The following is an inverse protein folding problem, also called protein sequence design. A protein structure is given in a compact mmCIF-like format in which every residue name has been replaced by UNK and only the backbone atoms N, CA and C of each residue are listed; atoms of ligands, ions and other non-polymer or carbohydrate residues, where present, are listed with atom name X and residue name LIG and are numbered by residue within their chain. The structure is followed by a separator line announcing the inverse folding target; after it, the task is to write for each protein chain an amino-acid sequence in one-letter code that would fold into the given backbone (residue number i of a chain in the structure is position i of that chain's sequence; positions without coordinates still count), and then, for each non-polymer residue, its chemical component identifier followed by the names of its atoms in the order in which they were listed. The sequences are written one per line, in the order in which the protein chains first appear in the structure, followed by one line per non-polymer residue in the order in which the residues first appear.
data_IF_504578900396
#
_entry.id   IF_504578900396
#
_cell.length_a   1.000
_cell.length_b   1.000
_cell.length_c   1.000
_cell.angle_alpha   90.00
_cell.angle_beta   90.00
_cell.angle_gamma   90.00
#
_symmetry.space_group_name_H-M   'P 1'
#
loop_
_entity.id
_entity.type
_entity.pdbx_description
1 polymer ?
#
# COMPACT_ATOMS: atom_id res chain seq x y z
N UNK A 1 -3.21 9.35 8.57
CA UNK A 1 -2.91 8.26 7.70
C UNK A 1 -3.94 7.49 7.47
N UNK A 2 -4.42 7.04 6.15
CA UNK A 2 -4.92 5.80 5.81
C UNK A 2 -4.46 4.62 5.25
N UNK A 3 -4.74 3.56 5.98
CA UNK A 3 -4.10 2.90 5.39
C UNK A 3 -4.76 0.79 5.66
N UNK A 4 -3.77 -0.32 5.19
CA UNK A 4 -4.53 -1.49 5.66
C UNK A 4 -3.70 -1.74 6.92
N UNK A 5 -3.34 -3.04 7.15
CA UNK A 5 -2.37 -3.43 8.02
C UNK A 5 -1.20 -3.01 8.39
N UNK A 6 -0.17 -3.16 6.85
CA UNK A 6 0.89 -2.43 6.99
C UNK A 6 1.14 -0.66 7.77
N UNK A 7 -0.04 -0.30 8.17
CA UNK A 7 -0.22 1.07 8.43
C UNK A 7 -0.14 0.98 10.04
N UNK A 8 -0.08 -0.09 11.02
CA UNK A 8 -0.24 -0.39 11.91
C UNK A 8 1.31 -0.22 12.77
N UNK A 9 2.60 -0.87 12.16
CA UNK A 9 3.87 -0.60 12.41
C UNK A 9 4.23 1.01 12.41
N UNK A 10 3.91 1.82 11.44
CA UNK A 10 3.94 3.46 10.79
C UNK A 10 3.42 3.90 12.42
N UNK A 11 2.02 3.58 12.59
CA UNK A 11 1.19 4.45 13.49
C UNK A 11 2.08 4.19 15.13
N UNK A 12 2.34 2.96 15.19
CA UNK A 12 3.03 2.28 16.63
C UNK A 12 4.75 3.10 16.64
N UNK A 13 5.32 3.28 15.56
CA UNK A 13 6.73 4.02 15.36
C UNK A 13 6.21 5.38 15.82
N UNK A 14 5.33 6.40 15.25
CA UNK A 14 5.25 7.90 15.47
C UNK A 14 4.44 7.90 16.81
N UNK A 15 3.38 6.71 17.14
CA UNK A 15 3.55 6.94 18.96
C UNK A 15 4.89 6.65 19.63
N UNK A 16 5.74 5.87 19.54
CA UNK A 16 6.70 5.87 20.87
C UNK A 16 7.74 7.18 20.28
N UNK A 17 7.59 7.66 19.73
CA UNK A 17 8.35 9.22 19.43
C UNK A 17 7.39 10.64 19.75
N UNK A 18 6.01 10.40 19.81
CA UNK A 18 5.17 11.55 20.91
C UNK A 18 4.82 12.23 19.39
N UNK A 19 5.17 11.88 18.07
CA UNK A 19 4.65 12.40 17.00
C UNK A 19 3.58 12.42 16.45
N UNK A 20 2.42 13.66 16.14
CA UNK A 20 1.51 13.94 15.74
C UNK A 20 0.76 12.79 14.58
N UNK A 21 0.27 11.87 15.25
CA UNK A 21 -0.10 10.89 13.86
C UNK A 21 -2.33 10.71 14.05
N UNK A 22 -2.33 11.00 13.18
CA UNK A 22 -3.84 10.85 13.05
C UNK A 22 -4.34 9.40 11.87
N UNK A 23 -5.75 8.45 12.13
CA UNK A 23 -5.66 7.35 11.11
C UNK A 23 -5.08 5.90 11.54
N UNK A 24 -4.98 5.00 10.47
CA UNK A 24 -4.12 3.95 10.70
C UNK A 24 -4.64 2.58 10.01
N UNK A 25 -4.70 1.67 9.95
CA UNK A 25 -5.34 0.87 9.14
C UNK A 25 -6.95 0.56 9.34
N UNK A 26 -7.28 0.95 8.17
CA UNK A 26 -9.16 1.11 7.63
C UNK A 26 -9.64 -0.44 7.58
N UNK A 27 -8.28 -1.33 7.16
CA UNK A 27 -9.13 -2.57 6.48
C UNK A 27 -7.72 -3.79 6.16
N UNK A 28 -8.06 -4.92 6.24
CA UNK A 28 -6.71 -5.32 5.69
C UNK A 28 -6.90 -5.27 4.25
N UNK A 29 -5.44 -5.77 3.40
CA UNK A 29 -4.62 -5.21 2.60
C UNK A 29 -5.63 -5.91 1.13
N UNK A 30 -6.03 -7.13 1.28
CA UNK A 30 -7.22 -7.49 0.88
C UNK A 30 -8.62 -6.52 -0.02
N UNK A 31 -8.87 -6.10 0.99
CA UNK A 31 -10.45 -5.16 1.17
C UNK A 31 -10.21 -3.87 0.05
N UNK A 32 -8.82 -3.61 -0.48
CA UNK A 32 -8.55 -2.87 -1.02
C UNK A 32 -8.58 -2.91 -2.67
N UNK A 33 -8.64 -4.31 -3.00
CA UNK A 33 -8.59 -4.98 -4.32
C UNK A 33 -9.67 -5.00 -5.14
N UNK A 34 -10.41 -4.63 -4.34
CA UNK A 34 -12.46 -4.40 -4.89
C UNK A 34 -12.54 -2.83 -4.73
N UNK A 35 -13.77 -2.74 -5.55
CA UNK A 35 -14.73 -1.28 -5.06
C UNK A 35 -14.93 -1.06 -3.46
N UNK A 36 -14.29 -0.60 -3.19
CA UNK A 36 -14.09 -0.39 -1.51
C UNK A 36 -14.63 1.30 -0.89
N UNK A 37 -14.64 2.13 -2.18
CA UNK A 37 -15.63 3.77 -1.65
C UNK A 37 -16.23 4.09 -2.78
N UNK A 38 -16.93 5.17 -2.33
CA UNK A 38 -17.75 5.93 -3.28
C UNK A 38 -17.15 7.72 -3.15
N UNK A 39 -16.85 8.03 -4.17
CA UNK A 39 -16.17 9.37 -4.23
C UNK A 39 -17.78 10.16 -3.79
N UNK A 40 -17.75 11.39 -3.23
CA UNK A 40 -18.52 12.82 -3.47
C UNK A 40 -17.86 14.30 -3.74
N UNK A 41 -18.68 15.43 -3.57
CA UNK A 41 -18.01 16.42 -4.05
C UNK A 41 -16.30 16.94 -3.50
N UNK A 42 -17.00 16.49 -2.13
CA UNK A 42 -14.94 16.82 -0.91
C UNK A 42 -14.85 16.44 -0.01
N UNK A 43 -15.01 14.74 -0.80
CA UNK A 43 -14.74 13.87 0.51
C UNK A 43 -14.91 11.85 -0.54
N UNK A 44 -14.83 11.52 0.17
CA UNK A 44 -15.20 9.27 -0.18
C UNK A 44 -15.61 8.84 1.10
N UNK A 45 -16.53 8.02 0.51
CA UNK A 45 -17.16 7.18 1.95
C UNK A 45 -16.50 5.73 1.72
N UNK A 46 -16.12 4.77 2.80
CA UNK A 46 -16.16 3.68 2.56
C UNK A 46 -17.33 2.62 2.33
N UNK A 47 -17.43 1.73 1.48
CA UNK A 47 -18.61 0.58 1.20
C UNK A 47 -18.48 0.03 2.29
N UNK A 48 -18.00 -0.22 3.21
CA UNK A 48 -17.48 -1.32 4.47
C UNK A 48 -17.87 -0.49 5.55
N UNK A 49 -19.16 -0.13 6.18
CA UNK A 49 -19.54 0.45 7.06
C UNK A 49 -18.54 0.56 8.40
N UNK A 50 -17.68 -0.37 8.63
CA UNK A 50 -16.68 -0.52 9.75
C UNK A 50 -15.31 0.16 9.31
N UNK A 51 -15.16 0.57 7.96
CA UNK A 51 -14.01 1.02 7.00
C UNK A 51 -14.80 2.44 7.50
N UNK A 52 -15.61 3.07 7.13
CA UNK A 52 -16.24 4.35 6.81
C UNK A 52 -16.35 4.17 8.03
N UNK A 53 -16.56 3.85 9.78
CA UNK A 53 -16.51 4.96 10.82
C UNK A 53 -14.95 4.80 10.87
N UNK A 54 -14.10 3.66 10.84
CA UNK A 54 -12.40 4.24 11.27
C UNK A 54 -12.21 5.12 10.31
N UNK A 55 -12.31 5.64 9.12
CA UNK A 55 -11.92 6.52 8.50
C UNK A 55 -12.91 7.90 9.09
N UNK A 56 -13.99 8.33 9.54
CA UNK A 56 -14.78 9.42 9.68
C UNK A 56 -13.62 9.26 11.32
N UNK A 57 -13.68 8.53 12.16
CA UNK A 57 -12.73 8.66 13.09
C UNK A 57 -11.45 9.33 13.11
N UNK A 58 -10.47 8.87 11.85
CA UNK A 58 -9.70 9.49 11.56
C UNK A 58 -9.65 10.69 11.23
N UNK A 59 -10.26 11.23 10.49
CA UNK A 59 -10.38 12.56 9.81
C UNK A 59 -11.13 13.26 11.43
N UNK A 60 -11.94 12.99 12.08
CA UNK A 60 -12.56 13.84 13.24
C UNK A 60 -10.93 13.96 14.06
N UNK A 61 -10.20 13.24 14.42
CA UNK A 61 -8.90 13.21 14.76
C UNK A 61 -7.76 13.99 14.09
N UNK A 62 -7.57 14.48 13.40
CA UNK A 62 -7.25 15.33 12.36
C UNK A 62 -8.15 16.81 12.20
N UNK A 63 -9.25 17.25 12.92
CA UNK A 63 -9.85 18.49 13.17
C UNK A 63 -10.47 18.56 12.20
N UNK A 64 -11.04 17.61 11.14
CA UNK A 64 -11.65 17.85 9.74
C UNK A 64 -12.93 17.21 9.73
N UNK A 65 -13.84 17.78 8.84
CA UNK A 65 -15.20 17.11 8.68
C UNK A 65 -15.45 15.77 7.40
N UNK A 66 -14.06 16.36 6.66
CA UNK A 66 -14.14 15.72 5.25
C UNK A 66 -12.74 15.65 4.90
N UNK A 67 -11.98 14.80 4.13
CA UNK A 67 -10.64 14.75 3.17
C UNK A 67 -10.49 15.49 2.32
N UNK A 68 -10.91 16.45 1.64
CA UNK A 68 -10.73 17.89 1.43
C UNK A 68 -10.45 19.16 1.96
N UNK A 69 -10.80 18.71 3.06
CA UNK A 69 -10.15 19.65 4.39
C UNK A 69 -8.78 19.56 4.70
N UNK A 70 -8.51 18.39 4.51
CA UNK A 70 -6.95 18.16 4.90
C UNK A 70 -5.99 19.36 4.46
N UNK A 71 -5.25 19.96 5.52
CA UNK A 71 -4.26 21.11 5.34
C UNK A 71 -2.76 20.52 5.32
N UNK A 72 -3.07 18.73 5.42
CA UNK A 72 -1.38 18.02 5.95
C UNK A 72 -1.38 17.04 4.38
N UNK A 73 -0.17 16.44 4.11
CA UNK A 73 -0.46 15.19 3.10
C UNK A 73 -1.40 14.24 3.94
N UNK A 74 -1.63 13.83 2.90
CA UNK A 74 -2.45 12.20 3.29
C UNK A 74 -0.97 11.37 2.57
N UNK A 75 -1.11 10.33 4.09
CA UNK A 75 -0.08 8.88 4.12
C UNK A 75 -0.97 8.17 3.69
N UNK A 76 -0.63 7.26 2.95
CA UNK A 76 -1.44 5.97 2.97
C UNK A 76 -0.15 4.45 2.00
N UNK A 77 -0.81 3.15 2.55
CA UNK A 77 -1.00 1.89 2.11
C UNK A 77 -1.52 1.17 1.89
N UNK A 78 -2.85 2.11 0.99
CA UNK A 78 -4.19 1.09 0.49
C UNK A 78 -3.60 0.83 -0.85
N UNK A 79 -3.95 -0.40 -0.81
CA UNK A 79 -3.96 -0.87 -2.42
C UNK A 79 -2.60 -1.50 -2.36
N UNK A 80 -1.91 -1.33 -1.83
CA UNK A 80 0.35 -1.60 -1.76
C UNK A 80 0.06 -3.14 -1.00
N UNK A 81 -0.51 -3.87 -0.46
CA UNK A 81 -0.63 -5.22 -0.58
C UNK A 81 -0.76 -5.90 -1.69
N UNK A 82 0.95 -6.05 -2.58
CA UNK A 82 0.70 -6.91 -3.32
C UNK A 82 1.00 -8.25 -3.45
N UNK A 83 1.54 -8.89 -2.06
CA UNK A 83 1.55 -10.00 -2.10
C UNK A 83 0.13 -10.73 -2.35
N UNK A 84 -1.30 -10.11 -2.73
CA UNK A 84 -2.57 -10.30 -2.67
C UNK A 84 -2.36 -10.63 -4.42
N UNK A 85 -1.96 -9.56 -5.15
CA UNK A 85 -1.72 -9.61 -6.43
C UNK A 85 -1.04 -10.48 -7.28
N UNK A 86 0.01 -10.97 -6.27
CA UNK A 86 0.79 -12.11 -6.44
C UNK A 86 0.84 -13.32 -6.04
N UNK A 87 -1.10 -13.50 -5.29
CA UNK A 87 -1.63 -14.54 -4.88
C UNK A 87 -1.21 -15.81 -6.34
N UNK A 88 -0.75 -17.19 -5.80
CA UNK A 88 -0.46 -18.11 -6.90
C UNK A 88 -2.03 -18.83 -7.81
N UNK A 89 -3.12 -18.83 -6.93
CA UNK A 89 -4.05 -19.12 -7.88
C UNK A 89 -4.38 -18.09 -8.85
N UNK A 90 -4.10 -16.89 -8.98
CA UNK A 90 -4.48 -16.18 -9.87
C UNK A 90 -3.06 -15.83 -10.80
N UNK A 91 -1.95 -17.07 -11.24
CA UNK A 91 -0.98 -17.39 -11.70
C UNK A 91 -0.91 -18.43 -12.41
N UNK A 92 -1.41 -19.21 -12.06
CA UNK A 92 -1.89 -20.64 -12.69
C UNK A 92 -1.72 -20.90 -14.39
N UNK A 93 -3.08 -20.20 -14.54
CA UNK A 93 -3.42 -20.22 -15.95
C UNK A 93 -2.33 -19.96 -17.01
N UNK A 94 -1.49 -19.18 -16.45
CA UNK A 94 -0.07 -18.30 -17.27
C UNK A 94 1.33 -18.80 -17.46
N UNK A 95 1.11 -19.87 -16.51
CA UNK A 95 2.38 -21.04 -16.21
C UNK A 95 2.04 -22.21 -16.68
N UNK A 96 3.53 -23.11 -17.48
CA UNK A 96 3.30 -24.28 -18.41
C UNK A 96 2.96 -25.41 -17.06
N UNK A 97 3.49 -26.67 -17.48
CA UNK A 97 3.73 -27.99 -16.90
C UNK A 97 4.52 -28.08 -15.29
N UNK A 98 5.30 -27.48 -15.77
CA UNK A 98 6.43 -27.07 -14.87
C UNK A 98 6.24 -25.64 -14.02
N UNK A 99 5.30 -25.29 -14.14
CA UNK A 99 5.06 -23.55 -13.16
C UNK A 99 6.22 -22.30 -13.16
N UNK A 100 6.66 -22.46 -15.43
CA UNK A 100 7.70 -21.60 -15.45
C UNK A 100 6.38 -20.78 -15.97
N UNK A 101 6.55 -19.02 -16.24
CA UNK A 101 6.03 -18.65 -17.03
C UNK A 101 6.44 -18.32 -18.15
N UNK A 102 6.11 -18.43 -19.13
CA UNK A 102 6.97 -17.94 -21.01
C UNK A 102 7.42 -16.30 -20.65
N UNK A 103 8.92 -17.06 -21.48
CA UNK A 103 9.98 -15.58 -21.36
C UNK A 103 9.21 -14.40 -21.97
N UNK A 104 9.77 -13.33 -20.67
CA UNK A 104 9.16 -11.96 -20.93
C UNK A 104 7.49 -11.58 -20.32
N UNK A 105 6.76 -12.65 -20.15
CA UNK A 105 5.31 -12.74 -19.73
C UNK A 105 5.33 -11.46 -18.34
N UNK A 106 5.86 -11.87 -17.46
CA UNK A 106 5.73 -10.70 -16.10
C UNK A 106 6.81 -9.35 -16.38
N UNK A 107 6.95 -9.09 -17.41
CA UNK A 107 7.56 -7.71 -18.72
C UNK A 107 6.39 -7.39 -19.72
N UNK A 108 5.59 -7.98 -20.06
CA UNK A 108 4.65 -8.00 -21.56
C UNK A 108 3.33 -7.31 -20.66
N UNK A 109 2.96 -6.79 -21.90
CA UNK A 109 1.99 -5.41 -21.99
C UNK A 109 0.56 -6.58 -21.45
N UNK A 110 -0.06 -7.92 -21.21
CA UNK A 110 -0.72 -8.29 -21.02
C UNK A 110 -0.74 -8.53 -19.52
N UNK A 111 0.99 -9.01 -19.09
CA UNK A 111 0.78 -8.65 -17.46
C UNK A 111 0.47 -7.38 -16.77
N UNK A 112 1.38 -6.28 -17.27
CA UNK A 112 0.57 -4.91 -16.94
C UNK A 112 -1.22 -4.46 -16.82
N UNK A 113 -1.67 -5.40 -18.36
CA UNK A 113 -3.14 -4.88 -18.10
C UNK A 113 -3.83 -5.93 -16.73
N UNK A 114 -3.20 -7.05 -16.57
CA UNK A 114 -4.09 -8.04 -15.55
C UNK A 114 -3.62 -6.81 -14.74
N UNK A 115 -2.46 -6.58 -13.92
CA UNK A 115 -2.15 -5.60 -12.60
C UNK A 115 -2.60 -4.23 -12.52
N UNK A 116 -3.47 -3.66 -13.85
CA UNK A 116 -3.93 -2.43 -14.05
C UNK A 116 -5.13 -2.90 -13.20
N UNK A 117 -6.14 -3.43 -14.09
CA UNK A 117 -7.04 -4.41 -13.69
C UNK A 117 -7.30 -4.28 -11.94
N UNK A 118 -6.74 -5.43 -11.22
CA UNK A 118 -6.61 -6.00 -10.08
C UNK A 118 -6.33 -4.55 -9.53
N UNK A 119 -5.59 -3.39 -9.61
CA UNK A 119 -5.24 -2.30 -8.94
C UNK A 119 -6.44 -1.09 -8.94
N UNK A 120 -6.98 -1.80 -10.02
CA UNK A 120 -7.71 -0.03 -10.62
C UNK A 120 -8.32 0.66 -9.69
N UNK A 121 -9.01 0.29 -8.56
CA UNK A 121 -9.67 0.99 -7.38
C UNK A 121 -9.06 0.97 -6.58
N UNK A 122 -7.10 1.17 -6.31
CA UNK A 122 -6.38 1.67 -5.54
C UNK A 122 -6.09 2.87 -6.00
N UNK A 123 -5.82 2.74 -7.84
CA UNK A 123 -5.61 3.98 -8.31
C UNK A 123 -6.48 5.06 -8.42
N UNK A 124 -8.13 4.36 -8.35
CA UNK A 124 -8.98 5.38 -8.86
C UNK A 124 -9.15 6.17 -7.31
N UNK A 125 -8.58 5.60 -6.28
CA UNK A 125 -8.53 6.36 -4.81
C UNK A 125 -7.47 7.53 -4.54
N UNK A 126 -6.68 7.15 -5.06
CA UNK A 126 -5.40 7.93 -5.55
C UNK A 126 -5.29 8.85 -6.34
N UNK A 127 -6.25 8.94 -7.74
CA UNK A 127 -6.64 10.03 -8.13
C UNK A 127 -7.54 10.70 -7.73
N UNK A 128 -9.10 10.15 -7.00
CA UNK A 128 -9.32 10.98 -6.23
C UNK A 128 -8.89 11.99 -5.11
N UNK A 129 -7.67 11.41 -4.62
CA UNK A 129 -7.18 12.24 -3.55
C UNK A 129 -6.28 12.84 -4.54
N UNK A 130 -5.78 12.92 -5.12
CA UNK A 130 -4.97 13.82 -5.94
C UNK A 130 -6.41 15.45 -6.45
N UNK A 131 -7.79 14.99 -7.21
CA UNK A 131 -8.77 15.84 -7.55
C UNK A 131 -8.80 16.72 -6.38
N UNK A 132 -8.92 16.16 -4.95
CA UNK A 132 -9.09 16.85 -3.69
C UNK A 132 -8.62 17.79 -3.68
N UNK A 133 -7.56 17.88 -4.21
CA UNK A 133 -6.01 19.02 -3.96
C UNK A 133 -5.14 18.60 -2.99
N UNK A 134 -5.05 17.07 -2.84
CA UNK A 134 -4.02 16.53 -1.39
C UNK A 134 -2.53 16.77 -1.89
N UNK A 135 -1.72 16.76 -1.61
CA UNK A 135 -0.34 16.02 -1.41
C UNK A 135 -0.74 14.66 -0.95
N UNK A 136 -0.08 13.47 -1.84
CA UNK A 136 -0.45 12.37 -1.14
C UNK A 136 1.07 11.57 -1.55
N UNK A 137 1.69 10.94 0.02
CA UNK A 137 2.37 9.76 -0.48
C UNK A 137 2.12 8.30 0.39
N UNK A 138 2.65 7.29 -0.34
CA UNK A 138 2.28 6.18 -0.84
C UNK A 138 3.34 5.84 -0.15
N UNK A 139 3.59 4.68 0.58
CA UNK A 139 4.14 3.53 1.44
C UNK A 139 4.37 2.69 0.97
N UNK A 140 5.66 1.92 0.41
CA UNK A 140 5.82 1.01 -0.11
C UNK A 140 5.93 -0.60 1.08
N UNK A 141 5.32 -1.80 0.35
CA UNK A 141 4.91 -2.69 1.65
C UNK A 141 6.45 -2.96 2.10
N UNK A 142 6.32 -4.10 3.32
CA UNK A 142 7.71 -4.82 3.31
C UNK A 142 7.32 -5.73 2.46
N UNK A 143 8.84 -6.08 1.80
CA UNK A 143 9.65 -6.70 0.75
C UNK A 143 9.44 -8.11 1.56
N UNK A 144 8.07 -8.44 1.82
CA UNK A 144 8.00 -10.31 2.15
C UNK A 144 7.39 -10.84 1.38
N UNK A 145 7.05 -11.85 0.81
CA UNK A 145 6.42 -13.08 0.11
C UNK A 145 6.51 -14.25 0.63
N UNK A 146 4.66 -13.92 1.31
CA UNK A 146 4.04 -15.15 2.17
C UNK A 146 4.34 -16.36 0.88
N UNK A 147 3.93 -17.31 1.65
CA UNK A 147 3.69 -18.76 0.67
C UNK A 147 3.01 -19.00 -0.72
N UNK A 148 1.43 -18.05 0.22
CA UNK A 148 0.43 -18.63 -1.22
C UNK A 148 0.71 -17.64 -2.17
N UNK A 149 1.84 -16.69 -2.09
CA UNK A 149 1.94 -15.43 -3.23
C UNK A 149 3.54 -16.40 -3.85
N UNK A 150 3.53 -16.00 -5.39
CA UNK A 150 4.93 -16.10 -6.42
C UNK A 150 5.40 -15.23 -5.75
N UNK A 151 6.83 -15.58 -5.92
CA UNK A 151 7.76 -14.51 -5.26
C UNK A 151 8.35 -14.14 -7.07
N UNK A 152 8.14 -14.61 -8.23
CA UNK A 152 8.59 -13.76 -9.66
C UNK A 152 7.31 -12.57 -9.21
N UNK A 153 6.38 -13.02 -9.71
CA UNK A 153 5.42 -12.00 -9.88
C UNK A 153 5.31 -11.16 -8.79
N UNK A 154 5.25 -11.14 -7.56
CA UNK A 154 5.62 -9.98 -6.48
C UNK A 154 6.45 -8.66 -6.75
N UNK A 155 7.44 -8.54 -6.99
CA UNK A 155 8.53 -7.94 -7.44
C UNK A 155 8.02 -6.73 -9.04
N UNK A 156 7.63 -7.78 -9.84
CA UNK A 156 7.11 -7.31 -11.47
C UNK A 156 5.65 -6.52 -10.93
N UNK A 157 5.12 -7.16 -10.33
CA UNK A 157 3.30 -6.33 -9.71
C UNK A 157 3.42 -5.24 -9.14
N UNK A 158 4.61 -5.30 -8.04
CA UNK A 158 4.64 -3.69 -7.59
C UNK A 158 5.92 -3.23 -8.56
N UNK A 159 6.67 -3.21 -9.69
CA UNK A 159 7.14 -2.37 -10.17
C UNK A 159 5.96 -1.82 -11.65
N UNK A 160 4.69 -2.28 -11.78
CA UNK A 160 3.74 -2.15 -12.34
C UNK A 160 3.24 -0.87 -11.50
N UNK A 161 2.88 -1.24 -10.32
CA UNK A 161 2.17 -0.48 -9.19
C UNK A 161 3.23 1.05 -9.48
N UNK A 162 4.32 1.09 -9.07
CA UNK A 162 5.45 1.85 -8.71
C UNK A 162 5.21 2.89 -10.17
N UNK A 163 5.03 2.47 -11.19
CA UNK A 163 5.11 3.41 -12.17
C UNK A 163 3.54 4.17 -12.20
N UNK A 164 2.81 3.76 -12.25
CA UNK A 164 1.25 3.89 -12.10
C UNK A 164 1.25 5.41 -10.67
N UNK A 165 1.75 4.89 -9.90
CA UNK A 165 1.37 5.77 -8.93
C UNK A 165 2.38 7.21 -9.39
N UNK A 166 3.67 6.63 -10.16
CA UNK A 166 4.97 7.74 -10.15
C UNK A 166 4.05 8.73 -11.80
N UNK A 167 3.04 8.05 -12.82
CA UNK A 167 2.62 8.34 -13.71
C UNK A 167 1.67 9.55 -13.10
N UNK A 168 0.77 9.61 -12.14
CA UNK A 168 -0.19 10.29 -11.36
C UNK A 168 0.32 11.10 -10.44
N UNK A 169 1.75 11.26 -10.52
CA UNK A 169 2.59 11.98 -9.84
C UNK A 169 2.50 12.27 -8.36
N UNK A 170 2.01 11.13 -7.32
CA UNK A 170 2.48 10.36 -6.37
C UNK A 170 3.90 10.65 -5.92
N UNK A 171 4.24 11.02 -4.79
CA UNK A 171 5.18 10.69 -4.04
C UNK A 171 5.17 9.73 -3.46
N UNK A 172 6.43 8.74 -3.22
CA UNK A 172 6.88 7.17 -2.46
C UNK A 172 7.63 7.45 -1.58
N UNK A 173 6.91 6.60 -0.57
CA UNK A 173 8.07 6.67 0.77
C UNK A 173 8.85 5.18 0.23
N UNK A 174 9.99 5.40 -0.20
CA UNK A 174 10.45 4.06 -0.04
C UNK A 174 12.06 3.54 0.26
N UNK A 175 11.82 2.51 1.65
CA UNK A 175 13.20 2.39 2.14
C UNK A 175 13.80 1.15 1.77
N UNK A 176 13.18 0.49 1.12
CA UNK A 176 14.13 -0.96 0.15
C UNK A 176 15.52 -0.45 0.25
N UNK A 177 16.12 0.28 -0.10
CA UNK A 177 17.50 0.33 0.01
C UNK A 177 18.11 0.26 1.39
N UNK A 178 17.38 0.31 2.24
CA UNK A 178 17.98 0.25 4.04
C UNK A 178 16.96 -1.31 4.22
N UNK A 179 16.00 -1.39 4.35
CA UNK A 179 14.88 -2.58 4.57
C UNK A 179 15.33 -3.90 4.05
N UNK A 180 16.26 -3.97 2.62
CA UNK A 180 16.21 -5.04 2.20
C UNK A 180 17.56 -5.54 2.43
N UNK A 181 17.90 -6.89 2.05
CA UNK A 181 19.21 -7.77 1.93
C UNK A 181 19.80 -7.47 0.60
N UNK A 182 20.70 -7.98 -0.01
CA UNK A 182 21.02 -7.85 -1.52
C UNK A 182 20.19 -9.12 -2.35
N UNK A 183 19.38 -9.67 -2.08
CA UNK A 183 18.39 -10.44 -2.42
C UNK A 183 17.00 -9.66 -2.83
N UNK A 184 17.27 -8.96 -2.29
CA UNK A 184 15.81 -8.14 -2.28
C UNK A 184 14.70 -7.89 -1.58
N UNK A 185 15.02 -8.88 -0.18
CA UNK A 185 14.01 -9.29 1.01
C UNK A 185 14.24 -8.86 1.64
N UNK A 186 13.07 -8.34 2.26
CA UNK A 186 13.04 -7.66 3.98
C UNK A 186 14.33 -8.36 5.19
N UNK A 187 14.55 -7.77 5.17
CA UNK A 187 16.27 -8.20 6.23
C UNK A 187 14.93 -8.38 7.25
N UNK A 188 15.67 -9.84 8.29
CA UNK A 188 15.26 -10.40 9.40
C UNK A 188 14.64 -9.41 10.50
N UNK A 189 15.33 -8.53 10.65
CA UNK A 189 15.58 -7.31 11.75
C UNK A 189 14.20 -6.62 11.38
N UNK A 190 13.78 -6.54 10.98
CA UNK A 190 12.47 -5.51 9.94
C UNK A 190 11.38 -5.86 10.11
N UNK A 191 11.47 -7.59 10.45
CA UNK A 191 10.03 -8.72 10.46
C UNK A 191 9.63 -8.74 11.68
N UNK A 192 8.19 -8.70 11.36
CA UNK A 192 7.76 -9.08 12.69
C UNK A 192 7.63 -10.18 12.98
N UNK A 193 7.54 -11.06 14.10
CA UNK A 193 7.93 -12.65 14.82
C UNK A 193 6.40 -13.36 14.50
N UNK A 194 7.03 -14.16 13.46
CA UNK A 194 5.56 -15.05 13.37
C UNK A 194 4.57 -14.86 12.29
N UNK A 195 5.20 -13.45 11.31
CA UNK A 195 3.85 -12.70 11.04
C UNK A 195 4.81 -12.82 9.12
N UNK A 196 3.88 -13.51 8.49
CA UNK A 196 4.84 -13.52 7.05
C UNK A 196 4.62 -12.65 6.22
N UNK A 197 3.99 -11.52 6.71
CA UNK A 197 3.50 -10.14 5.77
C UNK A 197 3.98 -8.44 6.47
N UNK A 198 4.19 -8.71 7.89
CA UNK A 198 3.95 -7.23 8.09
C UNK A 198 5.88 -6.92 8.51
N UNK A 199 5.65 -5.92 8.97
CA UNK A 199 7.44 -5.11 8.92
C UNK A 199 7.07 -4.97 10.37
N UNK A 200 8.13 -4.58 11.33
CA UNK A 200 8.01 -4.25 12.90
C UNK A 200 7.75 -3.07 13.39
N UNK A 201 8.21 -2.85 14.57
CA UNK A 201 8.09 -1.00 14.96
C UNK A 201 9.58 -0.57 14.39
N UNK A 202 10.80 -1.20 14.12
CA UNK A 202 11.88 -0.83 13.39
C UNK A 202 11.79 -0.55 12.00
N UNK A 203 10.58 -1.38 11.21
CA UNK A 203 10.51 -0.79 9.70
C UNK A 203 9.41 0.39 10.13
N UNK A 204 8.45 0.49 10.66
CA UNK A 204 7.38 1.46 10.81
C UNK A 204 8.16 2.67 11.63
N UNK A 205 9.60 2.73 12.23
CA UNK A 205 10.53 3.49 12.40
C UNK A 205 11.22 4.09 10.96
N UNK A 206 11.54 3.12 10.35
CA UNK A 206 12.39 3.92 9.06
C UNK A 206 11.85 4.75 7.77
N UNK A 207 10.32 4.19 7.76
CA UNK A 207 9.39 5.05 6.99
C UNK A 207 8.95 6.20 7.77
N UNK A 208 8.80 6.23 9.13
CA UNK A 208 8.49 7.50 10.15
C UNK A 208 10.03 8.65 9.68
N UNK A 209 11.06 8.18 9.71
CA UNK A 209 12.22 9.15 9.64
C UNK A 209 12.02 8.86 7.81
N UNK A 210 11.16 8.70 6.82
CA UNK A 210 12.07 9.01 5.32
C UNK A 210 10.56 9.80 5.26
N UNK A 211 9.48 9.92 5.82
CA UNK A 211 8.27 10.62 5.96
C UNK A 211 8.94 12.29 6.89
N UNK A 212 9.79 12.23 7.50
CA UNK A 212 9.76 13.46 8.05
C UNK A 212 10.88 14.52 7.58
N UNK A 213 11.98 13.66 6.45
CA UNK A 213 11.73 13.86 5.67
C UNK A 213 11.49 14.92 4.05
N UNK A 214 10.28 14.83 4.42
CA UNK A 214 9.55 15.19 3.10
C UNK A 214 8.65 15.76 3.61
N UNK A 215 7.74 15.94 4.93
CA UNK A 215 7.17 16.74 5.68
C UNK A 215 8.17 18.00 5.94
#
# INVERSE_FOLDING_TARGET
MLGDSNSGPIGKAAQARALPFSGGPLGAGRDFNVDFFVASADDLGFRDPEMDQRYRQALALAGVAHLGQLSVPLVSTLGMSVHFLASRPNWHCYQDEHGEFDPGFLSGALFESIIDAMSRHALAFYERALALGLRVLVVLPPQRVPEFSDARVFPAAQAVLIRRLQALGIELIDVRSIATGEDGWQHPRYCEIDDPLHGNLAFGGLIVDALLERL
#
